data_IF_129942411805
#
_entry.id   IF_129942411805
#
_cell.length_a   1.000
_cell.length_b   1.000
_cell.length_c   1.000
_cell.angle_alpha   90.00
_cell.angle_beta   90.00
_cell.angle_gamma   90.00
#
_symmetry.space_group_name_H-M   'P 1'
#
loop_
_entity.id
_entity.type
_entity.pdbx_description
1 polymer ?
#
# COMPACT_ATOMS: atom_id res chain seq x y z
N UNK A 1 -3.34 -14.45 14.39
CA UNK A 1 -2.81 -12.59 14.71
C UNK A 1 -2.14 -12.17 13.59
N UNK A 2 -1.28 -10.94 13.39
CA UNK A 2 -1.10 -10.10 12.52
C UNK A 2 0.03 -11.13 12.20
N UNK A 3 0.71 -11.91 12.58
CA UNK A 3 1.92 -12.53 11.59
C UNK A 3 1.27 -13.69 10.84
N UNK A 4 0.17 -14.45 11.52
CA UNK A 4 -0.53 -15.50 10.62
C UNK A 4 -1.20 -14.52 9.34
N UNK A 5 -1.93 -13.51 9.55
CA UNK A 5 -2.32 -13.00 8.23
C UNK A 5 -1.20 -12.60 7.57
N UNK A 6 0.18 -12.22 8.01
CA UNK A 6 1.65 -11.87 7.00
C UNK A 6 1.79 -13.48 6.07
N UNK A 7 1.22 -14.46 6.84
CA UNK A 7 1.86 -15.71 6.43
C UNK A 7 1.12 -16.02 5.15
N UNK A 8 -0.39 -16.32 5.29
CA UNK A 8 -1.58 -16.68 4.33
C UNK A 8 -1.29 -15.49 3.33
N UNK A 9 -0.65 -14.50 3.42
CA UNK A 9 -0.84 -13.55 2.02
C UNK A 9 0.19 -14.01 1.37
N UNK A 10 1.63 -14.42 2.17
CA UNK A 10 2.80 -14.25 1.40
C UNK A 10 2.60 -15.78 0.67
N UNK A 11 1.66 -16.83 1.29
CA UNK A 11 1.12 -18.51 0.66
C UNK A 11 0.16 -17.77 -0.27
N UNK A 12 -0.50 -16.82 -0.22
CA UNK A 12 -1.21 -16.44 -1.78
C UNK A 12 -0.95 -15.73 -2.94
N UNK A 13 1.00 -15.10 -2.72
CA UNK A 13 1.49 -14.02 -3.29
C UNK A 13 1.82 -13.14 -3.04
N UNK A 14 1.46 -12.64 -1.87
CA UNK A 14 1.21 -11.39 -1.53
C UNK A 14 2.51 -11.24 -1.03
N UNK A 15 3.13 -10.16 -1.38
CA UNK A 15 4.62 -9.67 -0.47
C UNK A 15 4.27 -8.17 0.29
N UNK A 16 4.89 -8.07 0.89
CA UNK A 16 5.31 -6.42 1.69
C UNK A 16 6.41 -6.16 1.22
N UNK A 17 5.85 -4.77 0.56
CA UNK A 17 6.92 -4.15 -0.28
C UNK A 17 7.30 -2.61 0.50
N UNK A 18 6.50 -2.25 1.46
CA UNK A 18 6.91 -1.57 2.32
C UNK A 18 5.98 -0.80 3.05
N UNK A 19 6.54 -0.26 4.22
CA UNK A 19 5.13 0.63 5.57
C UNK A 19 5.52 1.85 5.54
N UNK A 20 4.98 2.33 6.16
CA UNK A 20 4.77 4.29 6.45
C UNK A 20 4.01 4.25 7.64
N UNK A 21 4.41 5.05 8.59
CA UNK A 21 3.73 5.44 9.71
C UNK A 21 3.18 7.00 9.39
N UNK A 22 1.70 7.36 9.63
CA UNK A 22 1.12 8.35 8.38
C UNK A 22 0.57 8.78 10.01
N UNK A 23 0.12 10.57 10.17
CA UNK A 23 -0.22 10.81 10.89
C UNK A 23 -1.31 12.27 10.40
N UNK A 24 -1.53 13.22 11.02
CA UNK A 24 -2.58 14.10 11.06
C UNK A 24 -2.31 15.52 9.97
N UNK A 25 -0.86 15.50 10.17
CA UNK A 25 -0.68 16.63 9.26
C UNK A 25 -0.31 16.65 7.87
N UNK A 26 0.17 15.39 7.17
CA UNK A 26 0.60 15.03 5.95
C UNK A 26 -0.71 13.96 4.84
N UNK A 27 -0.98 14.65 4.20
CA UNK A 27 -1.81 13.93 2.75
C UNK A 27 -1.04 13.41 1.89
N UNK A 28 0.72 13.18 2.26
CA UNK A 28 1.40 12.51 0.90
C UNK A 28 2.45 11.79 1.50
N UNK A 29 2.71 10.80 1.23
CA UNK A 29 3.61 9.78 1.83
C UNK A 29 4.21 9.11 0.43
N UNK A 30 5.79 8.87 0.29
CA UNK A 30 6.59 7.36 -0.56
C UNK A 30 6.69 6.82 0.58
N UNK A 31 6.36 5.65 -0.01
CA UNK A 31 7.17 4.01 0.04
C UNK A 31 8.12 3.34 -1.22
N UNK A 32 9.13 3.61 -0.39
CA UNK A 32 10.36 3.09 -1.81
C UNK A 32 10.22 1.84 -1.45
N UNK A 33 10.24 1.02 -2.29
CA UNK A 33 9.94 -0.41 -2.47
C UNK A 33 11.50 -1.22 -2.57
N UNK A 34 11.99 -2.00 -1.27
CA UNK A 34 13.22 -1.97 -0.85
C UNK A 34 13.74 -2.83 -1.87
N UNK A 35 14.86 -3.79 -1.16
CA UNK A 35 15.08 -5.46 -2.23
C UNK A 35 14.24 -6.68 -2.39
N UNK A 36 12.97 -6.08 -2.54
CA UNK A 36 12.28 -6.72 -3.33
C UNK A 36 12.88 -7.49 -4.58
N UNK A 37 12.51 -8.49 -4.51
CA UNK A 37 13.32 -9.50 -5.87
C UNK A 37 11.80 -10.08 -6.55
N UNK A 38 11.16 -8.92 -7.64
CA UNK A 38 9.87 -9.40 -7.65
C UNK A 38 9.05 -8.79 -8.68
N UNK A 39 8.37 -9.33 -9.85
CA UNK A 39 7.76 -8.42 -10.67
C UNK A 39 6.38 -8.84 -10.16
N UNK A 40 5.46 -7.41 -10.13
CA UNK A 40 3.91 -7.97 -9.68
C UNK A 40 2.90 -7.41 -10.77
N UNK A 41 2.27 -8.15 -10.59
CA UNK A 41 0.89 -7.94 -11.42
C UNK A 41 -0.30 -7.31 -10.77
N UNK A 42 -0.33 -7.13 -9.28
CA UNK A 42 -1.60 -6.30 -8.99
C UNK A 42 -0.52 -5.49 -6.72
N UNK A 43 -1.24 -4.50 -7.02
CA UNK A 43 -1.15 -4.12 -5.48
C UNK A 43 -2.57 -4.08 -4.13
N UNK A 44 -2.10 -4.32 -3.15
CA UNK A 44 -3.18 -3.39 -2.44
C UNK A 44 -2.74 -2.95 -1.07
N UNK A 45 -3.40 -2.19 -0.23
CA UNK A 45 -3.52 -1.47 0.81
C UNK A 45 -3.17 -1.67 2.13
N UNK A 46 -2.85 -2.20 3.05
CA UNK A 46 -3.65 -2.45 4.62
C UNK A 46 -3.25 -1.38 5.23
N UNK A 47 -4.24 -1.25 6.48
CA UNK A 47 -3.86 -0.13 7.20
C UNK A 47 -4.39 -0.57 8.76
N UNK A 48 -3.68 -0.05 9.60
CA UNK A 48 -3.10 -0.28 11.11
C UNK A 48 -3.32 0.79 12.00
N UNK A 49 -3.82 0.02 13.21
CA UNK A 49 -3.81 1.30 13.91
C UNK A 49 -5.01 2.61 14.37
N UNK A 50 -4.73 2.88 13.11
CA UNK A 50 -6.16 3.93 12.97
C UNK A 50 -6.58 3.88 11.64
N UNK A 51 -7.69 4.41 11.24
CA UNK A 51 -8.19 4.26 9.85
C UNK A 51 -8.28 5.46 9.33
N UNK A 52 -7.74 5.24 7.66
CA UNK A 52 -7.65 6.00 6.59
C UNK A 52 -8.79 6.23 5.12
N UNK A 53 -8.77 7.49 4.85
CA UNK A 53 -9.49 7.35 3.35
C UNK A 53 -7.98 7.64 2.98
N UNK A 54 -7.98 7.12 1.71
CA UNK A 54 -6.75 6.70 0.93
C UNK A 54 -7.72 7.48 -0.68
N UNK A 55 -6.98 8.36 -0.89
CA UNK A 55 -7.70 8.69 -2.45
C UNK A 55 -7.43 8.73 -3.41
N UNK A 56 -5.82 8.43 -3.53
CA UNK A 56 -5.31 8.33 -5.17
C UNK A 56 -3.46 7.31 -3.95
N UNK A 57 -3.18 6.49 -5.54
CA UNK A 57 -1.87 5.61 -5.59
C UNK A 57 -1.65 5.94 -6.79
N UNK A 58 -0.15 6.24 -6.87
CA UNK A 58 0.71 6.26 -8.10
C UNK A 58 1.56 5.44 -7.93
N UNK A 59 1.65 4.17 -8.77
CA UNK A 59 3.23 3.42 -8.80
C UNK A 59 4.58 3.94 -9.88
N UNK A 60 5.62 3.78 -9.23
CA UNK A 60 6.41 3.99 -10.36
C UNK A 60 7.21 2.85 -10.44
N UNK A 61 7.57 2.32 -11.90
CA UNK A 61 7.76 1.17 -11.82
C UNK A 61 9.48 1.53 -11.94
N UNK A 62 10.09 0.53 -11.98
CA UNK A 62 11.71 0.67 -12.15
C UNK A 62 12.37 0.89 -13.23
N UNK A 63 11.45 0.99 -14.46
CA UNK A 63 12.02 2.02 -15.84
C UNK A 63 11.79 3.30 -15.56
N UNK A 64 10.90 3.67 -14.50
CA UNK A 64 10.08 5.42 -14.48
C UNK A 64 9.25 5.48 -14.85
N UNK A 65 8.32 4.71 -15.58
CA UNK A 65 7.08 4.68 -16.24
C UNK A 65 6.13 4.63 -14.53
N UNK A 66 5.33 6.30 -14.46
CA UNK A 66 4.03 5.99 -14.17
C UNK A 66 2.98 5.13 -13.77
N UNK A 67 1.98 4.53 -13.30
CA UNK A 67 0.60 3.97 -13.21
C UNK A 67 -0.33 4.48 -12.58
N UNK A 68 -1.13 5.87 -12.38
CA UNK A 68 -2.16 6.10 -11.50
C UNK A 68 -2.87 5.31 -11.42
N UNK A 69 -3.38 5.18 -10.21
CA UNK A 69 -4.23 4.13 -9.22
C UNK A 69 -5.68 4.64 -8.72
N UNK A 70 -6.58 5.53 -9.37
CA UNK A 70 -7.30 5.93 -8.23
C UNK A 70 -8.55 4.74 -7.20
N UNK A 71 -8.12 4.93 -6.17
CA UNK A 71 -8.60 3.99 -5.06
C UNK A 71 -9.92 4.77 -4.56
N UNK A 72 -9.87 6.19 -4.18
CA UNK A 72 -10.97 6.58 -3.31
C UNK A 72 -11.62 6.03 -2.67
N UNK A 73 -10.91 5.14 -1.39
CA UNK A 73 -11.54 4.46 -0.35
C UNK A 73 -11.48 4.51 0.99
N UNK A 74 -12.27 4.33 1.99
CA UNK A 74 -11.98 4.43 3.67
C UNK A 74 -11.80 3.05 3.70
N UNK A 75 -10.63 2.85 4.42
CA UNK A 75 -9.77 1.58 4.79
C UNK A 75 -10.03 1.53 6.79
N UNK A 76 -10.54 0.72 7.01
CA UNK A 76 -10.64 0.41 8.49
C UNK A 76 -9.53 0.06 9.53
N UNK A 77 -9.38 0.45 10.63
CA UNK A 77 -7.79 -0.35 11.15
C UNK A 77 -8.47 -1.97 11.07
N UNK A 78 -7.14 -2.88 11.04
CA UNK A 78 -6.88 -3.89 10.14
C UNK A 78 -7.30 -4.21 9.05
N UNK A 79 -8.28 -3.39 8.28
CA UNK A 79 -8.46 -3.15 6.67
C UNK A 79 -7.43 -3.48 6.03
N UNK A 80 -8.07 -3.63 4.57
CA UNK A 80 -7.23 -3.56 3.44
C UNK A 80 -8.09 -3.23 2.59
N UNK A 81 -7.54 -2.50 1.28
CA UNK A 81 -8.25 -2.65 -0.18
C UNK A 81 -8.75 -3.63 -0.84
N UNK A 82 -9.12 -3.52 -1.97
CA UNK A 82 -9.01 -4.44 -3.25
C UNK A 82 -7.61 -4.37 -3.87
N UNK A 83 -7.38 -5.75 -4.45
CA UNK A 83 -6.40 -5.53 -5.17
C UNK A 83 -6.85 -4.87 -6.21
N UNK A 84 -5.64 -4.24 -6.49
CA UNK A 84 -5.63 -3.06 -7.58
C UNK A 84 -4.49 -3.94 -9.02
N UNK A 85 -4.95 -4.06 -10.05
CA UNK A 85 -3.99 -4.61 -11.53
C UNK A 85 -3.27 -3.49 -11.90
N UNK A 86 -2.02 -3.88 -12.08
CA UNK A 86 -0.74 -3.01 -12.45
C UNK A 86 -0.96 -2.95 -13.92
N UNK A 87 -0.60 -1.93 -14.44
CA UNK A 87 -0.41 -1.84 -15.91
C UNK A 87 0.44 -2.77 -16.44
N UNK A 88 0.49 -3.36 -17.81
CA UNK A 88 1.42 -4.36 -18.28
C UNK A 88 1.62 -5.38 -17.26
N UNK A 89 1.11 -5.61 -16.15
CA UNK A 89 1.84 -6.83 -15.43
C UNK A 89 3.16 -7.20 -15.53
N UNK A 90 3.33 -7.89 -14.38
CA UNK A 90 4.66 -8.75 -14.31
C UNK A 90 5.96 -7.17 -14.11
N UNK A 91 5.52 -6.09 -13.34
CA UNK A 91 6.73 -5.29 -13.22
C UNK A 91 7.28 -4.90 -12.00
N UNK A 92 8.69 -4.48 -12.12
CA UNK A 92 9.68 -4.28 -10.91
C UNK A 92 9.49 -2.84 -10.35
N UNK A 93 8.83 -2.83 -9.41
CA UNK A 93 8.14 -1.20 -8.84
C UNK A 93 9.75 -0.71 -8.03
N UNK A 94 9.53 0.63 -7.90
CA UNK A 94 10.52 1.53 -7.50
C UNK A 94 9.92 2.04 -6.04
N UNK A 95 8.93 2.70 -6.22
CA UNK A 95 8.17 3.50 -5.12
C UNK A 95 6.57 3.43 -5.95
N UNK A 96 5.95 3.54 -4.22
CA UNK A 96 4.36 3.78 -4.07
C UNK A 96 4.71 4.83 -3.73
N UNK A 97 3.80 5.99 -4.47
CA UNK A 97 3.19 7.22 -3.53
C UNK A 97 1.70 7.10 -3.42
N UNK A 98 1.42 7.89 -2.42
CA UNK A 98 0.32 8.05 -1.73
C UNK A 98 -0.47 8.99 -0.85
N UNK A 99 -1.90 9.43 -2.14
CA UNK A 99 -2.64 9.94 -1.01
C UNK A 99 -3.50 9.91 -0.33
N UNK A 100 -3.50 10.43 0.76
CA UNK A 100 -4.33 10.00 2.02
C UNK A 100 -5.05 11.22 2.79
N UNK A 101 -5.98 10.71 3.76
CA UNK A 101 -6.27 11.73 5.01
C UNK A 101 -6.83 10.86 5.95
N UNK A 102 -6.08 10.88 7.07
CA UNK A 102 -6.21 10.51 8.18
C UNK A 102 -7.33 11.47 8.77
N UNK A 103 -8.07 10.89 9.46
CA UNK A 103 -8.90 11.01 10.59
C UNK A 103 -8.38 11.37 11.92
N UNK A 104 -8.82 12.59 12.27
CA UNK A 104 -8.23 12.96 13.90
C UNK A 104 -8.80 12.07 14.74
N UNK A 105 -8.35 11.05 15.13
CA UNK A 105 -8.52 9.99 16.47
C UNK A 105 -7.97 10.04 17.33
N UNK A 106 -8.34 9.86 18.45
CA UNK A 106 -7.70 9.46 19.92
C UNK A 106 -6.13 8.46 19.96
N UNK A 107 -6.76 7.52 19.05
CA UNK A 107 -5.59 6.61 18.89
C UNK A 107 -4.22 7.19 18.24
N UNK A 108 -4.38 8.17 17.57
CA UNK A 108 -3.06 8.86 16.88
C UNK A 108 -2.79 8.77 15.15
N UNK A 109 -1.94 7.54 15.06
CA UNK A 109 -1.01 7.53 13.86
C UNK A 109 -1.32 5.98 13.48
N UNK A 110 -1.36 6.19 12.17
CA UNK A 110 -1.90 5.12 11.18
C UNK A 110 -0.54 4.13 10.65
N UNK A 111 -0.37 3.03 10.55
CA UNK A 111 0.52 2.32 9.82
C UNK A 111 -0.18 1.88 8.75
N UNK A 112 0.28 2.26 7.40
CA UNK A 112 -0.18 2.08 6.00
C UNK A 112 0.64 0.77 5.33
N UNK A 113 0.79 -0.12 5.26
CA UNK A 113 1.33 -1.15 4.50
C UNK A 113 1.08 -1.22 2.64
N UNK A 114 2.34 -1.24 1.98
CA UNK A 114 1.77 -1.77 0.56
C UNK A 114 2.22 -2.98 0.39
N UNK A 115 1.72 -3.34 -0.48
CA UNK A 115 1.69 -5.06 -0.97
C UNK A 115 1.20 -5.37 -2.50
N UNK A 116 2.22 -6.29 -2.73
CA UNK A 116 2.40 -6.45 -4.11
C UNK A 116 2.03 -8.06 -4.74
N UNK A 117 1.46 -8.47 -5.41
CA UNK A 117 0.57 -9.46 -5.80
C UNK A 117 1.82 -9.76 -6.91
N UNK A 118 2.39 -11.41 -6.72
CA UNK A 118 3.33 -12.08 -7.96
C UNK A 118 2.29 -12.03 -8.91
#
# INVERSE_FOLDING_TARGET
>A
GPADAQRRDRERGWELLGSKKVGFIVDRDVVHVGRSEGRFRAIKIRVRNAPIYMNDLKVVYANGAPDDLPIRTDIRNGGESRAIDLRGRDRAIREVQMVYRSRPTFQGFATVEVWGLH
#
